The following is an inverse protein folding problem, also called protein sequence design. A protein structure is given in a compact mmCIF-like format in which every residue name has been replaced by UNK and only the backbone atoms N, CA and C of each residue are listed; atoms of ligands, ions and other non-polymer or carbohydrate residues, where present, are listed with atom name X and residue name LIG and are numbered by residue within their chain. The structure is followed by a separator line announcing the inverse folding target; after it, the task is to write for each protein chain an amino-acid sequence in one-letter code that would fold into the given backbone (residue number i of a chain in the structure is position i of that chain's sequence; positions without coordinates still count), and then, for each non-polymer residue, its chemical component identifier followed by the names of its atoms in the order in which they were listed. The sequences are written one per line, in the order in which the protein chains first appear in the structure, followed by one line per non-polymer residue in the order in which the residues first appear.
data_IF_498111507931
#
_entry.id   IF_498111507931
#
_cell.length_a   1.000
_cell.length_b   1.000
_cell.length_c   1.000
_cell.angle_alpha   90.00
_cell.angle_beta   90.00
_cell.angle_gamma   90.00
#
_symmetry.space_group_name_H-M   'P 1'
#
loop_
_entity.id
_entity.type
_entity.pdbx_description
1 polymer ?
#
# COMPACT_ATOMS: atom_id res chain seq x y z
N UNK A 1 -3.09 -32.30 9.61
CA UNK A 1 -2.92 -30.79 9.25
C UNK A 1 -2.56 -31.30 7.54
N UNK A 2 -3.38 -31.08 6.46
CA UNK A 2 -2.88 -31.22 5.12
C UNK A 2 -2.27 -30.31 4.25
N UNK A 3 -2.74 -28.85 4.87
CA UNK A 3 -2.21 -27.88 4.57
C UNK A 3 -1.75 -26.92 5.15
N UNK A 4 -0.63 -26.05 4.99
CA UNK A 4 -0.42 -25.02 5.81
C UNK A 4 0.27 -23.41 5.30
N UNK A 5 -0.77 -22.55 5.43
CA UNK A 5 -0.25 -21.66 4.40
C UNK A 5 0.40 -20.29 5.17
N UNK A 6 1.47 -19.81 4.38
CA UNK A 6 2.64 -19.09 5.01
C UNK A 6 2.07 -17.56 4.53
N UNK A 7 1.90 -16.39 5.51
CA UNK A 7 1.85 -15.07 5.27
C UNK A 7 2.47 -14.18 4.95
N UNK A 8 3.68 -14.12 5.62
CA UNK A 8 4.67 -13.97 5.67
C UNK A 8 6.35 -14.48 5.19
N UNK A 9 7.52 -13.79 4.84
CA UNK A 9 8.43 -14.33 4.62
C UNK A 9 9.26 -15.50 5.95
N UNK A 10 9.13 -14.95 6.94
CA UNK A 10 9.52 -16.12 8.12
C UNK A 10 8.52 -17.22 8.70
N UNK A 11 7.11 -16.99 8.48
CA UNK A 11 6.10 -18.09 8.82
C UNK A 11 6.62 -18.50 7.55
N UNK A 12 6.63 -18.64 6.04
CA UNK A 12 7.21 -19.55 5.12
C UNK A 12 8.31 -20.07 5.72
N UNK A 13 9.41 -19.87 6.14
CA UNK A 13 10.44 -20.30 6.45
C UNK A 13 10.22 -21.44 7.91
N UNK A 14 9.59 -20.67 8.29
CA UNK A 14 8.97 -21.77 9.94
C UNK A 14 8.24 -22.95 9.05
N UNK A 15 7.24 -22.18 8.59
CA UNK A 15 6.01 -23.83 7.61
C UNK A 15 7.07 -24.86 7.13
N UNK A 16 8.10 -24.59 6.90
CA UNK A 16 8.82 -25.37 5.42
C UNK A 16 10.04 -26.51 6.96
N UNK A 17 10.15 -25.60 8.11
CA UNK A 17 11.42 -26.18 8.62
C UNK A 17 10.31 -27.11 9.81
N UNK A 18 9.35 -26.43 10.06
CA UNK A 18 8.21 -27.63 11.41
C UNK A 18 7.90 -28.50 10.22
N UNK A 19 7.37 -27.79 9.23
CA UNK A 19 6.59 -29.55 8.20
C UNK A 19 7.41 -30.58 7.92
N UNK A 20 8.35 -30.48 8.17
CA UNK A 20 10.06 -31.28 7.49
C UNK A 20 9.23 -33.08 8.22
N UNK A 21 9.71 -33.54 7.26
CA UNK A 21 9.48 -35.41 7.44
C UNK A 21 7.72 -35.80 7.29
N UNK A 22 6.59 -34.46 7.08
CA UNK A 22 5.49 -34.52 7.58
C UNK A 22 4.72 -34.66 5.96
N UNK A 23 3.26 -35.19 5.66
CA UNK A 23 2.82 -34.83 4.54
C UNK A 23 2.21 -33.85 3.87
N UNK A 24 2.44 -32.79 5.14
CA UNK A 24 1.56 -31.62 4.99
C UNK A 24 2.46 -30.56 4.04
N UNK A 25 0.96 -29.95 2.89
CA UNK A 25 1.92 -29.49 2.01
C UNK A 25 1.88 -27.68 2.28
N UNK A 26 3.39 -27.30 2.27
CA UNK A 26 3.24 -25.52 2.66
C UNK A 26 2.91 -24.68 1.06
N UNK A 27 1.87 -23.73 1.24
CA UNK A 27 1.33 -22.72 0.59
C UNK A 27 2.07 -21.22 0.94
N UNK A 28 2.71 -20.79 0.49
CA UNK A 28 3.25 -19.58 0.51
C UNK A 28 2.75 -18.34 0.12
N UNK A 29 2.62 -16.87 0.78
CA UNK A 29 1.91 -15.80 0.02
C UNK A 29 3.45 -15.13 -0.39
N UNK A 30 2.94 -14.18 -1.26
CA UNK A 30 4.07 -13.62 -2.00
C UNK A 30 3.00 -12.01 -1.94
N UNK A 31 3.34 -11.13 -1.50
CA UNK A 31 2.61 -9.84 -1.31
C UNK A 31 3.45 -8.25 -1.84
N UNK A 32 4.75 -8.74 -1.82
CA UNK A 32 5.85 -7.53 -2.07
C UNK A 32 6.93 -7.57 -3.36
N UNK A 33 6.85 -6.78 -3.87
CA UNK A 33 7.84 -6.35 -5.24
C UNK A 33 9.64 -6.60 -4.90
N UNK A 34 10.22 -7.13 -3.61
CA UNK A 34 11.71 -7.32 -3.76
C UNK A 34 12.06 -8.24 -4.66
N UNK A 35 13.12 -7.47 -4.69
CA UNK A 35 14.12 -8.74 -5.89
C UNK A 35 14.68 -9.37 -5.15
N UNK A 36 14.52 -10.61 -5.59
CA UNK A 36 15.27 -12.46 -5.57
C UNK A 36 16.18 -12.46 -6.25
N UNK A 37 17.03 -12.79 -5.64
CA UNK A 37 18.07 -13.37 -6.23
C UNK A 37 18.90 -14.80 -5.78
N UNK A 38 19.18 -15.06 -6.74
CA UNK A 38 19.25 -16.77 -6.92
C UNK A 38 20.87 -16.86 -6.34
N UNK A 39 21.67 -15.91 -5.84
CA UNK A 39 22.75 -16.32 -5.54
C UNK A 39 22.75 -16.37 -3.54
N UNK A 40 21.45 -15.42 -3.24
CA UNK A 40 21.25 -15.33 -1.64
C UNK A 40 20.41 -16.28 -1.43
N UNK A 41 21.12 -17.19 -0.31
CA UNK A 41 20.94 -18.92 0.29
C UNK A 41 19.41 -18.66 0.69
N UNK A 42 19.09 -17.33 1.41
CA UNK A 42 18.01 -16.68 2.52
C UNK A 42 16.83 -17.26 1.61
N UNK A 43 16.76 -17.10 0.09
CA UNK A 43 15.39 -17.43 -0.54
C UNK A 43 15.39 -18.77 -0.20
N UNK A 44 16.30 -19.86 -0.37
CA UNK A 44 15.78 -21.04 -0.67
C UNK A 44 15.23 -21.51 1.06
N UNK A 45 15.79 -20.61 1.84
CA UNK A 45 14.87 -21.37 3.02
C UNK A 45 13.39 -21.22 3.13
N UNK A 46 13.06 -19.95 2.25
CA UNK A 46 11.42 -19.51 1.94
C UNK A 46 11.19 -19.67 0.92
N UNK A 47 11.39 -18.60 -0.08
CA UNK A 47 10.17 -18.60 -1.70
C UNK A 47 10.40 -19.53 -2.50
N UNK A 48 12.49 -19.50 -2.61
CA UNK A 48 12.40 -20.48 -3.57
C UNK A 48 12.74 -22.12 -3.16
N UNK A 49 12.34 -22.37 -1.85
CA UNK A 49 12.56 -23.60 -1.15
C UNK A 49 11.55 -24.53 -2.26
N UNK A 50 12.06 -26.08 -2.71
CA UNK A 50 11.38 -27.03 -3.97
C UNK A 50 10.33 -27.35 -2.77
N UNK A 51 10.05 -27.73 -1.54
CA UNK A 51 8.95 -27.95 -0.90
C UNK A 51 7.80 -27.33 -0.85
N UNK A 52 7.96 -25.63 -1.19
CA UNK A 52 6.84 -24.96 -1.27
C UNK A 52 5.80 -25.68 -2.46
N UNK A 53 4.66 -26.28 -2.17
CA UNK A 53 3.50 -26.71 -3.60
C UNK A 53 2.67 -26.00 -4.11
N UNK A 54 2.85 -24.48 -3.47
CA UNK A 54 2.02 -23.35 -4.29
C UNK A 54 2.54 -22.35 -3.77
N UNK A 55 2.35 -21.16 -4.57
CA UNK A 55 2.61 -19.87 -3.96
C UNK A 55 1.47 -18.82 -4.40
N UNK A 56 0.88 -17.99 -3.65
CA UNK A 56 -0.07 -17.06 -3.92
C UNK A 56 0.56 -15.89 -4.08
N UNK A 57 0.22 -15.15 -5.01
CA UNK A 57 1.12 -13.85 -5.84
C UNK A 57 -0.28 -13.01 -5.07
N UNK A 58 0.29 -11.89 -4.76
CA UNK A 58 -0.60 -10.64 -4.50
C UNK A 58 -0.88 -9.92 -6.01
N UNK A 59 -0.51 -9.80 -6.78
CA UNK A 59 -0.25 -9.14 -8.25
C UNK A 59 0.28 -10.00 -9.18
N UNK A 60 -0.21 -9.72 -10.71
CA UNK A 60 -0.12 -10.42 -11.36
C UNK A 60 1.81 -10.00 -11.82
N UNK A 61 1.92 -8.76 -11.58
CA UNK A 61 3.48 -8.41 -11.95
C UNK A 61 4.60 -9.12 -10.64
N UNK A 62 4.05 -9.69 -9.70
CA UNK A 62 4.39 -10.51 -8.29
C UNK A 62 5.08 -11.84 -9.46
N UNK A 63 3.34 -12.23 -9.81
CA UNK A 63 3.76 -13.61 -10.52
C UNK A 63 4.94 -13.72 -11.52
N UNK A 64 4.83 -12.60 -12.16
CA UNK A 64 5.58 -12.81 -13.53
C UNK A 64 6.92 -12.53 -13.26
N UNK A 65 7.48 -11.56 -12.30
CA UNK A 65 8.39 -11.28 -11.37
C UNK A 65 9.36 -13.26 -10.91
N UNK A 66 8.28 -13.60 -10.01
CA UNK A 66 8.53 -15.11 -9.39
C UNK A 66 8.60 -16.38 -11.03
N UNK A 67 8.19 -16.05 -11.65
CA UNK A 67 8.28 -16.66 -13.16
C UNK A 67 9.82 -16.95 -13.76
N UNK A 68 10.15 -16.35 -13.22
CA UNK A 68 11.60 -16.43 -13.59
C UNK A 68 12.71 -17.47 -12.21
N UNK A 69 12.23 -18.12 -11.54
CA UNK A 69 12.57 -18.86 -10.33
C UNK A 69 11.76 -19.82 -10.40
N UNK A 70 10.33 -20.21 -10.12
CA UNK A 70 9.15 -20.96 -9.93
C UNK A 70 8.22 -21.19 -10.80
N UNK A 71 7.95 -22.37 -11.21
CA UNK A 71 7.04 -22.72 -12.44
C UNK A 71 5.45 -21.99 -12.31
N UNK A 72 5.17 -21.65 -12.97
CA UNK A 72 4.01 -20.75 -13.21
C UNK A 72 2.62 -21.80 -13.30
N UNK A 73 3.03 -22.48 -13.38
CA UNK A 73 1.42 -23.87 -13.01
C UNK A 73 1.46 -23.73 -11.37
N UNK A 74 2.78 -24.01 -10.59
CA UNK A 74 2.53 -23.64 -9.02
C UNK A 74 2.55 -21.67 -8.56
N UNK A 75 1.49 -21.23 -9.00
CA UNK A 75 1.52 -20.00 -8.81
C UNK A 75 0.45 -19.15 -9.06
N UNK A 76 -0.59 -18.57 -8.90
CA UNK A 76 -1.88 -18.37 -8.72
C UNK A 76 -1.78 -17.11 -8.17
N UNK A 77 -2.29 -15.84 -9.00
CA UNK A 77 -3.07 -14.30 -8.31
C UNK A 77 -4.05 -14.42 -7.88
N UNK A 78 -3.82 -14.17 -6.45
CA UNK A 78 -5.07 -13.89 -5.50
C UNK A 78 -4.94 -12.28 -4.79
N UNK A 79 -5.40 -11.54 -5.66
CA UNK A 79 -5.59 -10.05 -4.87
C UNK A 79 -5.58 -10.23 -3.85
N UNK A 80 -5.72 -9.33 -2.30
CA UNK A 80 -6.17 -9.15 -1.22
C UNK A 80 -7.41 -8.33 -1.39
N UNK A 81 -8.56 -9.47 -0.70
CA UNK A 81 -9.49 -9.08 -0.92
C UNK A 81 -10.11 -8.19 -0.01
N UNK A 82 -11.27 -7.44 -0.61
CA UNK A 82 -11.91 -5.82 -0.48
C UNK A 82 -13.27 -5.75 -0.36
N UNK A 83 -14.32 -5.84 0.91
CA UNK A 83 -15.55 -5.69 0.47
C UNK A 83 -15.83 -4.30 0.45
N UNK A 84 -16.14 -3.86 0.11
CA UNK A 84 -17.01 -2.10 -0.08
C UNK A 84 -18.15 -2.14 1.50
N UNK A 85 -19.13 -3.27 1.66
CA UNK A 85 -19.52 -3.25 2.62
C UNK A 85 -19.01 -3.08 4.35
N UNK A 86 -17.75 -3.44 4.12
CA UNK A 86 -16.78 -2.90 5.54
C UNK A 86 -16.92 -1.39 5.54
N UNK A 87 -17.07 -0.51 4.75
CA UNK A 87 -17.42 0.83 4.27
C UNK A 87 -18.58 1.58 4.78
N UNK A 88 -19.61 0.64 5.08
CA UNK A 88 -20.93 1.46 5.37
C UNK A 88 -20.70 2.17 6.97
N UNK A 89 -19.95 1.73 8.03
CA UNK A 89 -19.70 2.94 9.12
C UNK A 89 -18.78 3.85 8.80
N UNK A 90 -17.92 3.72 8.08
CA UNK A 90 -17.27 4.83 7.66
C UNK A 90 -18.26 5.71 6.86
N UNK A 91 -18.63 5.77 5.79
CA UNK A 91 -19.78 6.26 5.06
C UNK A 91 -20.65 6.90 6.32
N UNK A 92 -20.95 6.46 7.30
CA UNK A 92 -22.24 6.95 8.08
C UNK A 92 -21.38 7.76 9.42
N UNK A 93 -20.10 7.85 9.31
CA UNK A 93 -19.11 8.57 10.33
C UNK A 93 -18.39 9.49 9.92
N UNK A 94 -18.27 10.02 8.49
CA UNK A 94 -17.25 10.71 8.26
C UNK A 94 -16.44 11.61 8.90
N UNK A 95 -15.04 11.82 9.15
CA UNK A 95 -14.55 12.63 9.86
C UNK A 95 -14.06 13.78 9.00
N UNK A 96 -13.72 15.38 9.65
CA UNK A 96 -13.35 16.32 9.16
C UNK A 96 -11.92 16.84 9.98
N UNK A 97 -11.42 17.51 9.23
CA UNK A 97 -10.12 17.96 9.38
C UNK A 97 -10.49 19.78 10.49
N UNK A 98 -10.40 20.33 11.20
CA UNK A 98 -10.55 21.24 11.59
C UNK A 98 -9.75 22.79 11.29
N UNK A 99 -9.95 23.34 11.12
CA UNK A 99 -9.38 25.01 10.14
C UNK A 99 -9.11 24.48 8.60
N UNK A 100 -9.62 23.58 7.82
CA UNK A 100 -9.49 23.81 7.15
C UNK A 100 -11.07 24.22 5.94
N UNK A 101 -11.12 25.24 5.55
CA UNK A 101 -12.19 25.78 4.63
C UNK A 101 -13.03 24.98 3.95
N UNK A 102 -14.47 25.05 4.30
CA UNK A 102 -15.47 23.95 3.58
C UNK A 102 -15.19 23.65 1.72
N UNK A 103 -14.47 25.07 1.57
CA UNK A 103 -15.10 25.12 -0.02
C UNK A 103 -13.63 25.02 -0.24
N UNK A 104 -12.56 24.45 0.13
CA UNK A 104 -11.48 24.33 -0.28
C UNK A 104 -11.20 23.01 -0.92
N UNK A 105 -9.98 23.14 -1.90
CA UNK A 105 -10.02 21.61 -2.31
C UNK A 105 -9.06 20.57 -1.41
N UNK A 106 -9.85 19.22 -1.12
CA UNK A 106 -9.34 18.65 -0.08
C UNK A 106 -8.69 17.45 -0.86
N UNK A 107 -7.04 17.19 -0.56
CA UNK A 107 -6.25 16.30 -1.07
C UNK A 107 -5.87 15.44 0.45
N UNK A 108 -6.12 14.20 0.28
CA UNK A 108 -5.94 13.29 1.64
C UNK A 108 -4.84 12.27 0.75
N UNK A 109 -3.69 11.94 1.69
CA UNK A 109 -2.64 10.85 1.54
C UNK A 109 -2.73 9.72 2.85
N UNK A 110 -3.01 9.13 3.08
CA UNK A 110 -3.01 7.94 3.92
C UNK A 110 -1.88 6.83 3.60
N UNK A 111 -0.77 7.11 4.27
CA UNK A 111 0.57 6.41 4.21
C UNK A 111 1.48 6.44 5.49
N UNK A 112 1.81 5.39 5.64
CA UNK A 112 3.13 5.19 6.84
C UNK A 112 4.56 5.10 6.02
N UNK A 113 5.00 6.53 6.21
CA UNK A 113 6.05 7.13 5.39
C UNK A 113 7.66 7.11 6.52
N UNK A 114 7.35 6.93 7.53
CA UNK A 114 8.34 6.55 8.91
C UNK A 114 9.56 5.81 8.15
N UNK A 115 10.82 5.93 7.65
CA UNK A 115 11.59 5.57 7.14
C UNK A 115 11.43 4.78 6.05
N UNK A 116 10.65 4.93 5.37
CA UNK A 116 9.91 5.02 3.84
C UNK A 116 9.68 5.69 2.40
N UNK A 117 11.16 5.97 2.53
CA UNK A 117 11.16 7.61 1.57
C UNK A 117 10.26 6.94 0.59
N UNK A 118 10.49 5.68 -0.01
CA UNK A 118 9.62 5.58 -1.29
C UNK A 118 8.14 5.55 -1.54
N UNK A 119 7.72 6.07 -0.23
CA UNK A 119 5.95 6.09 -0.58
C UNK A 119 5.61 7.71 -0.59
N UNK A 120 6.77 8.39 -0.96
CA UNK A 120 6.66 9.33 -1.75
C UNK A 120 5.83 11.00 -0.73
N UNK A 121 5.86 11.00 0.43
CA UNK A 121 5.15 12.49 1.10
C UNK A 121 6.68 13.67 0.92
N UNK A 122 7.74 13.49 0.91
CA UNK A 122 8.71 14.82 0.09
C UNK A 122 8.05 15.05 -1.43
N UNK A 123 7.74 14.31 -2.32
CA UNK A 123 7.65 14.42 -3.53
C UNK A 123 6.00 15.16 -3.37
N UNK A 124 5.36 14.83 -2.46
CA UNK A 124 3.71 15.37 -2.61
C UNK A 124 4.09 16.67 -1.86
N UNK A 125 4.39 16.83 -0.79
CA UNK A 125 4.75 18.03 -0.28
C UNK A 125 5.73 19.61 -1.20
N UNK A 126 6.53 19.02 -2.08
CA UNK A 126 7.34 19.50 -3.39
C UNK A 126 5.98 19.58 -4.09
N UNK A 127 4.72 19.00 -4.40
CA UNK A 127 4.22 19.07 -5.11
C UNK A 127 3.24 19.96 -4.71
N UNK A 128 2.71 20.90 -3.50
CA UNK A 128 1.89 21.44 -2.70
C UNK A 128 2.77 23.06 -2.80
N UNK A 129 4.03 22.69 -2.93
CA UNK A 129 4.76 24.29 -2.87
C UNK A 129 5.09 25.19 -4.25
N UNK A 130 4.40 24.40 -5.30
CA UNK A 130 4.16 24.99 -6.37
C UNK A 130 2.67 25.07 -6.94
N UNK A 131 1.58 24.89 -5.82
CA UNK A 131 0.42 25.27 -5.14
C UNK A 131 0.12 26.06 -4.42
N UNK A 132 0.80 27.34 -4.47
CA UNK A 132 0.43 27.81 -3.27
C UNK A 132 -0.69 29.05 -3.20
N UNK A 133 -0.56 29.63 -4.55
CA UNK A 133 -1.95 30.28 -4.79
C UNK A 133 -3.03 29.98 -4.98
N UNK A 134 -3.04 28.96 -4.67
CA UNK A 134 -4.37 27.87 -5.06
C UNK A 134 -5.19 27.77 -3.31
N UNK A 135 -6.52 27.24 -3.33
CA UNK A 135 -7.35 26.88 -2.00
C UNK A 135 -7.37 25.71 -1.84
N UNK A 136 -5.92 24.59 -2.37
CA UNK A 136 -5.62 23.12 -2.25
C UNK A 136 -5.17 23.00 -1.09
N UNK A 137 -5.80 22.06 0.12
CA UNK A 137 -4.97 21.29 1.48
C UNK A 137 -4.59 19.97 1.61
N UNK A 138 -4.00 19.92 2.13
CA UNK A 138 -3.41 18.37 1.96
C UNK A 138 -4.09 18.09 3.51
N UNK A 139 -4.50 16.69 3.51
CA UNK A 139 -4.76 15.76 5.12
C UNK A 139 -3.52 15.12 4.67
N UNK A 140 -2.70 14.97 5.36
CA UNK A 140 -1.98 13.19 5.48
C UNK A 140 -1.89 12.56 6.85
N UNK A 141 -2.22 11.41 6.92
CA UNK A 141 -2.56 10.77 7.83
C UNK A 141 -1.57 9.28 8.02
N UNK A 142 -1.11 9.33 8.74
CA UNK A 142 0.23 7.84 9.26
C UNK A 142 1.44 8.25 9.78
N UNK A 143 2.33 7.46 9.76
CA UNK A 143 4.06 8.14 10.64
C UNK A 143 4.25 8.33 9.62
N UNK A 144 5.18 9.63 10.18
CA UNK A 144 6.39 10.03 8.84
C UNK A 144 7.90 10.49 9.91
N UNK A 145 8.96 10.68 9.24
CA UNK A 145 9.70 11.41 9.84
C UNK A 145 9.94 12.52 10.27
N UNK A 146 10.64 13.14 11.41
CA UNK A 146 10.51 14.77 11.97
C UNK A 146 11.06 15.47 10.93
N UNK A 147 12.26 14.96 10.29
CA UNK A 147 12.85 15.93 8.72
C UNK A 147 11.69 16.16 7.53
N UNK A 148 10.88 15.02 7.47
CA UNK A 148 9.19 15.40 6.69
C UNK A 148 8.52 16.49 6.90
N UNK A 149 8.36 16.31 8.61
CA UNK A 149 7.58 17.24 9.14
C UNK A 149 8.21 18.86 9.21
N UNK A 150 9.35 19.15 9.47
CA UNK A 150 9.72 20.04 9.34
C UNK A 150 9.96 20.96 7.78
N UNK A 151 10.11 19.51 6.74
CA UNK A 151 9.69 20.24 5.93
C UNK A 151 8.20 20.80 5.40
N UNK A 152 7.84 20.08 6.09
CA UNK A 152 5.96 20.57 5.43
C UNK A 152 6.05 21.72 6.18
N UNK A 153 6.39 22.14 7.63
CA UNK A 153 5.36 23.17 8.22
C UNK A 153 6.67 24.39 8.10
N UNK A 154 7.84 24.30 7.07
CA UNK A 154 8.53 25.77 7.18
C UNK A 154 8.70 26.07 6.01
N UNK A 155 7.73 24.80 4.86
CA UNK A 155 7.78 25.22 3.38
C UNK A 155 7.05 26.51 3.33
N UNK A 156 6.45 27.00 1.75
CA UNK A 156 5.87 27.72 1.78
C UNK A 156 4.55 27.49 1.69
N UNK A 157 4.09 26.56 1.56
CA UNK A 157 2.66 25.47 2.01
C UNK A 157 2.37 24.92 2.84
N UNK A 158 2.80 25.38 4.26
CA UNK A 158 2.44 24.99 5.34
C UNK A 158 1.61 25.14 6.01
N UNK A 159 0.54 26.50 5.76
CA UNK A 159 -0.70 26.38 5.84
C UNK A 159 -1.88 25.85 5.22
N UNK A 160 -1.17 25.01 3.82
CA UNK A 160 -2.53 24.38 3.21
C UNK A 160 -1.98 22.70 3.41
N UNK A 161 -1.01 22.16 4.13
CA UNK A 161 -0.27 20.76 4.57
C UNK A 161 -0.92 20.59 6.72
N UNK A 162 -2.01 19.93 6.68
CA UNK A 162 -1.93 19.22 7.69
C UNK A 162 -1.32 17.99 7.77
N UNK A 163 -0.53 17.68 8.73
CA UNK A 163 0.41 16.79 9.08
C UNK A 163 -0.54 15.81 10.66
N UNK A 164 -1.50 15.11 10.55
CA UNK A 164 -2.33 14.06 11.72
C UNK A 164 -1.66 13.15 12.52
N UNK A 165 -0.62 12.88 11.95
CA UNK A 165 -0.31 11.90 12.79
C UNK A 165 -0.59 10.36 12.03
N UNK A 166 -0.10 9.65 12.77
CA UNK A 166 -1.18 8.13 12.99
C UNK A 166 -2.47 8.00 13.74
N UNK A 167 -3.64 7.41 12.89
CA UNK A 167 -4.65 7.56 13.46
C UNK A 167 -5.31 5.68 13.27
N UNK A 168 -6.00 5.26 14.33
CA UNK A 168 -6.49 4.17 13.84
C UNK A 168 -7.36 3.94 12.97
N UNK A 169 -8.64 5.04 12.92
CA UNK A 169 -9.64 5.63 11.89
C UNK A 169 -9.07 6.00 11.38
N UNK A 170 -8.02 6.03 10.28
CA UNK A 170 -7.83 7.19 9.42
C UNK A 170 -8.75 6.74 8.02
N UNK A 171 -9.09 5.90 7.72
CA UNK A 171 -10.31 5.82 6.44
C UNK A 171 -11.18 6.49 7.03
N UNK A 172 -11.72 6.87 7.88
CA UNK A 172 -13.09 7.61 8.57
C UNK A 172 -12.76 9.53 7.76
N UNK A 173 -11.52 9.84 7.31
CA UNK A 173 -11.32 11.03 6.50
C UNK A 173 -11.51 10.68 5.38
N UNK A 174 -11.65 9.65 4.63
CA UNK A 174 -11.56 9.38 3.02
C UNK A 174 -13.39 9.85 2.42
N UNK A 175 -14.31 9.76 2.99
CA UNK A 175 -15.49 10.15 2.50
C UNK A 175 -15.76 12.20 2.67
N UNK A 176 -16.26 12.32 1.46
CA UNK A 176 -16.13 13.60 1.00
C UNK A 176 -15.01 14.35 0.58
N UNK A 177 -13.98 13.86 0.63
CA UNK A 177 -12.72 14.08 -0.05
C UNK A 177 -12.30 14.49 -1.60
N UNK A 178 -11.62 15.39 -2.05
CA UNK A 178 -11.94 15.62 -3.64
C UNK A 178 -11.02 14.43 -4.34
N UNK A 179 -10.19 14.28 -3.45
CA UNK A 179 -8.90 13.15 -4.36
C UNK A 179 -8.16 12.66 -3.14
N UNK A 180 -7.65 11.81 -3.56
CA UNK A 180 -6.93 10.29 -2.58
C UNK A 180 -5.65 10.72 -3.42
N UNK A 181 -4.29 10.63 -3.35
CA UNK A 181 -3.43 10.77 -3.76
C UNK A 181 -1.89 9.98 -3.19
N UNK A 182 -2.03 8.74 -3.92
CA UNK A 182 -0.69 7.64 -3.58
C UNK A 182 0.47 7.32 -4.27
N UNK A 183 1.44 8.80 -4.23
CA UNK A 183 2.71 9.22 -4.67
C UNK A 183 3.55 7.73 -4.81
N UNK A 184 3.81 6.88 -4.17
CA UNK A 184 4.36 5.70 -3.11
C UNK A 184 5.08 5.77 -4.95
N UNK A 185 6.66 5.35 -5.47
CA UNK A 185 7.41 4.85 -6.48
C UNK A 185 7.61 3.29 -6.04
N UNK A 186 7.13 2.85 -4.99
CA UNK A 186 7.06 1.18 -5.13
C UNK A 186 6.01 0.86 -4.03
N UNK A 187 5.25 0.44 -4.89
CA UNK A 187 4.05 -0.30 -3.93
C UNK A 187 3.81 -1.80 -4.67
N UNK A 188 3.06 -3.26 -4.28
CA UNK A 188 2.38 -4.20 -4.65
C UNK A 188 1.21 -4.07 -4.40
N UNK A 189 0.80 -3.54 -3.85
CA UNK A 189 -1.22 -3.56 -3.68
C UNK A 189 -1.26 -2.27 -2.91
N UNK A 190 -1.39 -1.19 -2.64
CA UNK A 190 -1.66 -0.24 -1.87
C UNK A 190 -2.87 0.04 -1.44
N UNK A 191 -3.20 -0.80 0.31
CA UNK A 191 -4.49 -0.79 0.52
C UNK A 191 -5.66 0.54 1.08
N UNK A 192 -4.57 1.87 1.22
CA UNK A 192 -5.24 3.14 0.91
C UNK A 192 -5.61 3.63 -0.37
N UNK A 193 -5.24 2.70 -1.45
CA UNK A 193 -6.15 3.22 -2.75
C UNK A 193 -6.94 2.80 -2.92
N UNK A 194 -7.73 1.09 -2.19
CA UNK A 194 -8.74 0.44 -2.57
C UNK A 194 -9.66 0.90 -1.74
N UNK A 195 -9.18 1.50 -0.11
CA UNK A 195 -10.40 2.31 0.71
C UNK A 195 -10.83 3.31 0.39
N UNK A 196 -9.56 4.48 -0.57
CA UNK A 196 -10.21 5.66 -1.26
C UNK A 196 -11.28 5.81 -2.42
N UNK A 197 -11.18 4.34 -3.29
CA UNK A 197 -11.91 3.89 -4.22
C UNK A 197 -13.15 3.61 -3.46
N UNK A 198 -12.94 2.54 -2.47
CA UNK A 198 -14.44 2.23 -1.82
C UNK A 198 -15.16 3.53 -1.29
N UNK A 199 -14.40 4.26 -0.74
CA UNK A 199 -15.21 5.91 -0.31
C UNK A 199 -15.69 6.46 -1.47
N UNK A 200 -15.42 6.03 -2.50
CA UNK A 200 -15.76 6.82 -4.22
C UNK A 200 -15.03 8.18 -4.10
N UNK A 201 -13.57 8.42 -3.84
CA UNK A 201 -12.69 9.36 -3.95
C UNK A 201 -12.08 8.68 -5.07
N UNK A 202 -11.58 10.56 -5.75
CA UNK A 202 -10.96 10.16 -6.83
C UNK A 202 -9.75 10.16 -6.50
N UNK A 203 -8.81 9.12 -7.58
CA UNK A 203 -7.44 8.46 -6.65
C UNK A 203 -6.08 9.63 -8.28
N UNK A 204 -5.16 9.42 -7.96
CA UNK A 204 -4.04 10.42 -8.34
C UNK A 204 -2.97 8.89 -7.67
N UNK A 205 -2.86 8.52 -8.72
CA UNK A 205 -1.06 7.29 -8.36
C UNK A 205 -0.57 7.17 -9.06
N UNK A 206 0.97 6.90 -8.36
CA UNK A 206 1.90 7.06 -9.20
C UNK A 206 2.06 5.71 -10.48
N UNK A 207 2.54 5.91 -11.61
CA UNK A 207 2.42 4.48 -12.61
C UNK A 207 3.62 3.86 -12.10
N UNK A 208 3.00 2.75 -11.28
CA UNK A 208 3.98 1.87 -10.64
C UNK A 208 2.78 0.09 -10.85
N UNK A 209 3.44 -0.58 -10.99
CA UNK A 209 2.69 -2.13 -11.41
C UNK A 209 1.52 -1.93 -10.64
N UNK A 210 1.88 -1.91 -8.63
CA UNK A 210 0.50 -2.37 -7.82
C UNK A 210 -0.25 -1.19 -7.95
N UNK A 211 -0.12 -0.08 -8.80
CA UNK A 211 -1.49 0.47 -8.86
C UNK A 211 -2.37 0.53 -9.75
N UNK A 212 -1.36 0.14 -11.57
CA UNK A 212 -1.61 -0.01 -12.70
C UNK A 212 -3.33 -1.69 -12.98
N UNK A 213 -2.83 -2.17 -11.45
CA UNK A 213 -3.96 -3.32 -11.46
C UNK A 213 -5.11 -2.63 -10.36
N UNK A 214 -5.46 -1.41 -10.26
CA UNK A 214 -6.46 -0.93 -9.62
C UNK A 214 -6.97 0.15 -10.04
N UNK A 215 -6.29 0.66 -11.02
CA UNK A 215 -6.43 2.40 -11.48
C UNK A 215 -6.32 2.29 -12.80
N UNK A 216 -7.06 2.28 -14.02
CA UNK A 216 -7.04 3.01 -15.23
C UNK A 216 -7.20 4.03 -15.64
N UNK A 217 -6.06 4.84 -16.09
CA UNK A 217 -6.56 6.17 -16.28
C UNK A 217 -7.59 6.95 -17.37
N UNK A 218 -8.26 8.08 -16.64
CA UNK A 218 -9.17 8.39 -16.95
C UNK A 218 -10.93 7.73 -16.54
N UNK A 219 -10.29 6.85 -15.79
CA UNK A 219 -11.73 5.74 -15.76
C UNK A 219 -12.01 5.59 -14.77
N UNK A 220 -11.24 5.37 -13.91
CA UNK A 220 -10.80 5.02 -11.91
C UNK A 220 -10.51 5.98 -11.58
#
# INVERSE_FOLDING_TARGET
IDVIYASSSIDLSIALFASWGTPARVVGYRGTQAKIRRSDPTYYLGILNPRIAHVMCATEDIKQQLARFISPDRMTVSPKPYEVMWMEDVWAHPKSVAGIPSTAFQVICLANTKGRSFKGLRILIRALELLTDTDIHLIYLGEYDKADYKLAQNGPAAKQIHMLGPHKDAVYYLPGKDVCICPSIRDASPRSLREAMACKVACIVTDIPGARELVVDGQT
#
